data_IF_788089424304
#
_entry.id   IF_788089424304
#
_cell.length_a   1.000
_cell.length_b   1.000
_cell.length_c   1.000
_cell.angle_alpha   90.00
_cell.angle_beta   90.00
_cell.angle_gamma   90.00
#
_symmetry.space_group_name_H-M   'P 1'
#
loop_
_entity.id
_entity.type
_entity.pdbx_description
1 polymer ?
#
# COMPACT_ATOMS: atom_id res chain seq x y z
N UNK A 1 9.21 -15.05 -12.52
CA UNK A 1 9.64 -13.57 -12.87
C UNK A 1 8.04 -12.06 -12.53
N UNK A 2 6.96 -13.27 -12.43
CA UNK A 2 6.11 -11.90 -12.23
C UNK A 2 6.10 -11.62 -11.28
N UNK A 3 6.40 -12.07 -10.23
CA UNK A 3 5.66 -11.95 -8.75
C UNK A 3 6.92 -10.85 -8.08
N UNK A 4 7.82 -10.55 -7.99
CA UNK A 4 8.94 -9.89 -8.18
C UNK A 4 8.72 -8.83 -8.38
N UNK A 5 8.30 -8.26 -9.70
CA UNK A 5 8.08 -7.32 -10.85
C UNK A 5 6.74 -7.01 -10.08
N UNK A 6 5.87 -7.40 -10.02
CA UNK A 6 4.68 -7.15 -9.18
C UNK A 6 4.54 -6.17 -8.09
N UNK A 7 5.82 -7.23 -7.18
CA UNK A 7 5.78 -6.73 -5.79
C UNK A 7 6.86 -5.04 -5.69
N UNK A 8 7.59 -5.31 -6.79
CA UNK A 8 8.31 -3.54 -7.25
C UNK A 8 7.38 -2.77 -7.49
N UNK A 9 6.02 -3.14 -8.40
CA UNK A 9 5.35 -2.20 -9.08
C UNK A 9 4.36 -1.91 -7.72
N UNK A 10 4.02 -2.83 -7.36
CA UNK A 10 3.01 -2.06 -5.82
C UNK A 10 4.02 -1.40 -4.88
N UNK A 11 5.11 -1.10 -4.72
CA UNK A 11 5.84 -0.91 -3.84
C UNK A 11 6.12 0.59 -4.67
N UNK A 12 6.63 0.79 -5.49
CA UNK A 12 7.04 2.20 -6.46
C UNK A 12 5.24 2.67 -6.70
N UNK A 13 4.23 2.37 -6.72
CA UNK A 13 3.13 3.04 -7.06
C UNK A 13 2.19 3.39 -5.65
N UNK A 14 2.94 2.40 -4.55
CA UNK A 14 2.50 2.56 -3.10
C UNK A 14 3.24 3.92 -2.49
N UNK A 15 4.42 4.03 -3.19
CA UNK A 15 5.35 5.13 -1.91
C UNK A 15 4.97 6.26 -3.13
N UNK A 16 4.62 6.62 -4.65
CA UNK A 16 4.51 7.55 -5.19
C UNK A 16 2.63 8.56 -4.38
N UNK A 17 2.11 7.33 -4.38
CA UNK A 17 0.77 8.04 -3.65
C UNK A 17 1.17 8.77 -2.31
N UNK A 18 2.06 7.90 -1.83
CA UNK A 18 2.11 8.81 -0.41
C UNK A 18 3.28 10.04 -0.20
N UNK A 19 4.07 9.57 -1.38
CA UNK A 19 4.91 11.11 -1.60
C UNK A 19 3.75 12.23 -2.36
N UNK A 20 2.87 12.04 -2.95
CA UNK A 20 2.01 12.80 -3.41
C UNK A 20 1.05 13.71 -2.30
N UNK A 21 0.64 12.45 -1.70
CA UNK A 21 0.07 12.84 0.10
C UNK A 21 0.65 13.77 0.38
N UNK A 22 1.88 13.46 0.72
CA UNK A 22 2.73 14.20 1.72
C UNK A 22 3.14 15.90 1.36
N UNK A 23 2.57 15.89 0.01
CA UNK A 23 2.68 17.20 -0.74
C UNK A 23 1.85 18.36 -0.59
N UNK A 24 0.58 17.26 0.07
CA UNK A 24 -0.70 17.98 0.75
C UNK A 24 -0.21 18.83 1.36
N UNK A 25 -0.45 20.12 1.90
CA UNK A 25 -0.32 21.02 3.22
C UNK A 25 -1.73 20.28 3.82
N UNK A 26 -1.84 19.51 4.60
CA UNK A 26 -3.04 18.58 5.44
C UNK A 26 -2.34 19.06 6.79
N UNK A 27 -4.10 19.80 7.20
CA UNK A 27 -3.67 20.30 8.73
C UNK A 27 -3.85 19.69 9.88
N UNK A 28 -3.19 19.42 10.76
CA UNK A 28 -3.26 18.16 12.07
C UNK A 28 -4.64 18.42 12.52
N UNK A 29 -5.59 17.53 12.57
CA UNK A 29 -5.05 15.99 12.56
C UNK A 29 -5.09 15.11 11.49
N UNK A 30 -6.01 15.75 10.56
CA UNK A 30 -5.81 15.05 9.52
C UNK A 30 -4.72 14.49 8.62
N UNK A 31 -3.62 15.08 8.50
CA UNK A 31 -2.29 15.04 8.03
C UNK A 31 -1.91 13.38 8.70
N UNK A 32 -1.84 13.42 10.37
CA UNK A 32 -1.95 12.60 11.11
C UNK A 32 -2.22 11.00 11.18
N UNK A 33 -3.81 11.08 10.80
CA UNK A 33 -5.12 10.46 10.40
C UNK A 33 -4.43 9.68 9.11
N UNK A 34 -4.22 10.24 8.21
CA UNK A 34 -3.99 9.45 7.21
C UNK A 34 -2.58 9.06 6.84
N UNK A 35 -1.48 9.47 7.46
CA UNK A 35 0.00 9.22 7.83
C UNK A 35 -0.21 7.54 8.43
N UNK A 36 -1.04 7.84 9.63
CA UNK A 36 -1.12 6.22 10.56
C UNK A 36 -1.86 5.06 9.56
N UNK A 37 -2.85 5.79 8.95
CA UNK A 37 -3.75 4.83 7.86
C UNK A 37 -2.94 3.77 6.47
N UNK A 38 -1.90 5.19 5.92
CA UNK A 38 -0.85 4.27 5.10
C UNK A 38 0.12 3.49 5.67
N UNK A 39 0.39 3.76 6.82
CA UNK A 39 1.92 2.76 7.41
C UNK A 39 0.75 1.79 7.85
N UNK A 40 -0.37 1.38 8.30
CA UNK A 40 -0.97 0.04 8.12
C UNK A 40 -1.37 -0.82 7.00
N UNK A 41 -1.62 0.09 6.19
CA UNK A 41 -1.73 -0.29 4.53
C UNK A 41 -0.70 -0.77 3.91
N UNK A 42 0.64 -0.16 4.06
CA UNK A 42 1.89 -1.09 3.90
C UNK A 42 2.50 -2.00 4.49
N UNK A 43 2.09 -2.05 5.88
CA UNK A 43 2.19 -3.13 7.12
C UNK A 43 1.09 -4.36 6.74
N UNK A 44 0.39 -4.44 5.99
CA UNK A 44 -0.58 -5.24 5.50
C UNK A 44 0.14 -5.34 4.13
N UNK A 45 0.66 -4.87 3.27
CA UNK A 45 0.53 -5.20 1.79
C UNK A 45 2.07 -6.27 2.43
N UNK A 46 2.90 -5.95 3.10
CA UNK A 46 4.04 -6.49 3.24
C UNK A 46 3.96 -7.61 4.05
N UNK A 47 3.09 -7.80 5.09
CA UNK A 47 2.06 -8.84 5.76
C UNK A 47 2.09 -9.85 4.26
N UNK A 48 0.88 -9.53 3.87
CA UNK A 48 0.21 -10.01 2.75
C UNK A 48 1.43 -11.05 1.53
N UNK A 49 2.03 -9.61 1.31
CA UNK A 49 3.55 -10.50 -0.07
C UNK A 49 4.51 -11.23 0.52
N UNK A 50 4.48 -11.49 2.25
CA UNK A 50 5.22 -12.73 2.89
C UNK A 50 4.24 -13.77 3.11
N UNK A 51 3.16 -14.03 2.20
CA UNK A 51 2.05 -14.61 3.02
C UNK A 51 1.22 -15.17 4.49
N UNK A 52 1.59 -14.45 5.07
CA UNK A 52 1.22 -14.04 6.74
C UNK A 52 0.02 -13.20 6.83
N UNK A 53 -0.24 -12.78 5.71
CA UNK A 53 -2.07 -12.62 5.82
C UNK A 53 -2.71 -13.09 4.21
N UNK A 54 -3.48 -13.80 4.40
CA UNK A 54 -4.46 -14.43 3.23
C UNK A 54 -4.61 -13.15 2.39
N UNK A 55 -4.40 -12.87 0.91
CA UNK A 55 -4.59 -12.19 0.43
C UNK A 55 -6.01 -12.25 -0.29
N UNK A 56 -6.22 -12.87 0.42
CA UNK A 56 -8.14 -13.36 -0.27
C UNK A 56 -8.85 -11.82 -0.80
N UNK A 57 -9.02 -11.07 -0.57
CA UNK A 57 -9.38 -9.64 -0.78
C UNK A 57 -9.16 -9.15 -2.17
N UNK A 58 -8.15 -9.54 -3.21
CA UNK A 58 -8.20 -9.35 -4.27
C UNK A 58 -8.83 -10.26 -5.42
N UNK A 59 -10.33 -9.95 -6.11
CA UNK A 59 -11.12 -10.26 -7.03
C UNK A 59 -10.27 -11.46 -7.84
N UNK A 60 -10.27 -12.58 -7.72
CA UNK A 60 -9.75 -13.30 -8.88
C UNK A 60 -11.08 -12.93 -10.22
N UNK A 61 -10.36 -12.05 -10.71
CA UNK A 61 -10.45 -12.29 -12.42
C UNK A 61 -10.01 -13.76 -12.91
N UNK A 62 -11.27 -14.73 -12.98
CA UNK A 62 -11.44 -15.59 -13.82
C UNK A 62 -11.63 -15.24 -15.17
N UNK A 63 -10.79 -14.63 -16.28
CA UNK A 63 -10.70 -15.23 -17.65
C UNK A 63 -11.30 -16.62 -17.66
#
# INVERSE_FOLDING_TARGET
MDLIVNLIIYLVVFGLIWWLVSLLPLPAPVAQIVRVLFIILLIVIVLAAFGILPASFLPRLTL
#
